data_IF_016982847359
#
_entry.id   IF_016982847359
#
_cell.length_a   1.000
_cell.length_b   1.000
_cell.length_c   1.000
_cell.angle_alpha   90.00
_cell.angle_beta   90.00
_cell.angle_gamma   90.00
#
_symmetry.space_group_name_H-M   'P 1'
#
loop_
_entity.id
_entity.type
_entity.pdbx_description
1 polymer ?
#
# COMPACT_ATOMS: atom_id res chain seq x y z
N UNK A 1 -25.84 -31.48 24.37
CA UNK A 1 -24.88 -31.12 23.31
C UNK A 1 -25.15 -31.35 21.83
N UNK A 2 -24.62 -30.00 20.78
CA UNK A 2 -25.38 -29.76 19.59
C UNK A 2 -24.48 -30.16 18.51
N UNK A 3 -23.13 -29.67 18.47
CA UNK A 3 -22.57 -30.14 17.46
C UNK A 3 -21.96 -31.70 17.61
N UNK A 4 -21.50 -31.94 18.32
CA UNK A 4 -20.61 -33.34 18.36
C UNK A 4 -22.40 -34.53 18.56
N UNK A 5 -21.60 -35.53 18.24
CA UNK A 5 -22.92 -36.43 18.44
C UNK A 5 -21.76 -37.93 18.40
N UNK A 6 -22.52 -39.21 19.66
CA UNK A 6 -22.23 -40.09 19.44
C UNK A 6 -20.69 -40.87 19.48
N UNK A 7 -19.69 -39.39 20.25
CA UNK A 7 -18.51 -39.50 20.66
C UNK A 7 -17.82 -41.00 21.57
N UNK A 8 -17.39 -41.80 21.16
CA UNK A 8 -17.11 -43.01 21.56
C UNK A 8 -15.69 -42.88 21.80
N UNK A 9 -15.13 -42.26 21.37
CA UNK A 9 -13.17 -42.26 22.24
C UNK A 9 -13.16 -41.01 22.03
N UNK A 10 -11.67 -40.41 22.69
CA UNK A 10 -11.01 -39.53 22.39
C UNK A 10 -10.76 -38.95 20.76
N UNK A 11 -10.64 -40.05 20.25
CA UNK A 11 -9.85 -39.60 19.17
C UNK A 11 -11.64 -39.54 17.93
N UNK A 12 -12.25 -40.27 18.33
CA UNK A 12 -13.22 -39.66 17.81
C UNK A 12 -14.28 -38.41 17.87
N UNK A 13 -13.76 -37.86 19.20
CA UNK A 13 -14.24 -36.50 18.89
C UNK A 13 -12.73 -35.05 18.70
N UNK A 14 -11.98 -35.99 18.45
CA UNK A 14 -10.93 -35.26 17.80
C UNK A 14 -11.20 -35.19 16.19
N UNK A 15 -11.66 -36.11 15.13
CA UNK A 15 -12.20 -36.21 14.15
C UNK A 15 -13.36 -35.59 13.95
N UNK A 16 -14.27 -35.35 14.88
CA UNK A 16 -15.23 -34.80 14.98
C UNK A 16 -14.98 -33.61 14.99
N UNK A 17 -14.06 -32.83 15.67
CA UNK A 17 -13.79 -31.25 15.90
C UNK A 17 -12.85 -30.62 14.23
N UNK A 18 -12.28 -31.44 13.80
CA UNK A 18 -11.71 -31.07 12.79
C UNK A 18 -12.66 -31.02 11.50
N UNK A 19 -13.52 -31.82 11.64
CA UNK A 19 -14.25 -31.95 10.78
C UNK A 19 -15.13 -30.85 10.42
N UNK A 20 -15.57 -30.46 11.76
CA UNK A 20 -16.59 -29.28 12.08
C UNK A 20 -15.91 -27.70 11.77
N UNK A 21 -14.65 -28.09 12.45
CA UNK A 21 -13.80 -26.77 11.99
C UNK A 21 -13.47 -26.75 10.73
N UNK A 22 -13.66 -27.81 9.53
CA UNK A 22 -13.10 -27.13 8.38
C UNK A 22 -14.61 -26.81 7.83
N UNK A 23 -15.67 -27.36 7.70
CA UNK A 23 -17.06 -26.66 7.77
C UNK A 23 -17.77 -25.71 7.91
N UNK A 24 -17.14 -25.43 9.24
CA UNK A 24 -17.40 -24.36 9.74
C UNK A 24 -16.51 -23.04 9.64
N UNK A 25 -15.66 -23.37 9.45
CA UNK A 25 -14.54 -22.03 9.48
C UNK A 25 -15.40 -21.02 8.63
N UNK A 26 -14.91 -19.41 9.13
CA UNK A 26 -15.18 -18.68 8.57
C UNK A 26 -14.79 -18.10 7.13
N UNK A 27 -13.17 -18.55 6.86
CA UNK A 27 -12.47 -18.77 5.83
C UNK A 27 -13.49 -19.43 4.68
N UNK A 28 -14.14 -20.46 4.94
CA UNK A 28 -14.53 -21.23 4.19
C UNK A 28 -16.02 -21.33 4.09
N UNK A 29 -16.49 -20.10 4.47
CA UNK A 29 -17.95 -19.32 4.46
C UNK A 29 -18.93 -20.02 5.42
N UNK A 30 -17.98 -20.49 6.94
CA UNK A 30 -18.96 -20.94 7.78
C UNK A 30 -19.20 -19.44 8.64
N UNK A 31 -20.16 -19.57 9.64
CA UNK A 31 -20.57 -18.53 10.81
C UNK A 31 -19.30 -18.75 12.16
N UNK A 32 -19.05 -17.83 12.54
CA UNK A 32 -18.26 -17.16 13.38
C UNK A 32 -18.91 -17.81 14.76
N UNK A 33 -20.01 -17.05 15.30
CA UNK A 33 -20.64 -17.85 16.52
C UNK A 33 -20.68 -19.38 15.93
N UNK A 34 -21.46 -20.23 14.97
CA UNK A 34 -21.34 -21.64 15.08
C UNK A 34 -19.90 -22.23 15.30
N UNK A 35 -18.83 -21.62 14.73
CA UNK A 35 -17.19 -22.43 15.07
C UNK A 35 -16.94 -21.59 16.04
N UNK A 36 -17.37 -20.59 17.15
CA UNK A 36 -17.28 -20.43 18.64
C UNK A 36 -18.09 -21.72 19.45
N UNK A 37 -19.29 -21.37 19.45
CA UNK A 37 -19.83 -23.10 19.98
C UNK A 37 -19.36 -23.96 19.89
N UNK A 38 -18.81 -24.46 18.81
CA UNK A 38 -17.89 -25.71 18.52
C UNK A 38 -17.08 -25.63 19.19
N UNK A 39 -16.10 -25.01 19.30
CA UNK A 39 -14.88 -24.56 19.93
C UNK A 39 -15.06 -24.50 21.79
N UNK A 40 -16.41 -24.10 21.98
CA UNK A 40 -16.54 -24.10 23.39
C UNK A 40 -17.15 -24.95 23.96
N UNK A 41 -17.79 -26.37 22.94
CA UNK A 41 -18.42 -27.45 23.19
C UNK A 41 -17.16 -28.72 23.44
N UNK A 42 -16.61 -28.23 22.13
CA UNK A 42 -15.12 -29.07 22.22
C UNK A 42 -14.16 -28.92 23.65
N UNK A 43 -14.18 -27.58 23.91
CA UNK A 43 -13.27 -27.50 25.17
C UNK A 43 -13.62 -28.09 26.59
N UNK A 44 -15.17 -27.92 26.56
CA UNK A 44 -15.96 -28.57 27.64
C UNK A 44 -16.29 -30.50 27.60
N UNK A 45 -16.28 -30.92 26.75
CA UNK A 45 -16.00 -32.53 26.13
C UNK A 45 -14.49 -33.21 26.58
N UNK A 46 -13.42 -32.50 25.69
CA UNK A 46 -11.78 -32.72 25.78
C UNK A 46 -11.83 -33.22 26.97
N UNK A 47 -12.05 -32.91 28.25
CA UNK A 47 -11.36 -32.93 29.83
C UNK A 47 -12.14 -34.68 30.16
N UNK A 48 -13.23 -34.94 29.61
CA UNK A 48 -14.52 -35.79 29.76
C UNK A 48 -14.31 -36.98 29.08
N UNK A 49 -13.20 -36.58 27.72
CA UNK A 49 -13.13 -38.06 27.39
C UNK A 49 -12.03 -38.00 27.36
N UNK A 50 -10.44 -37.43 28.08
CA UNK A 50 -9.11 -37.46 28.30
C UNK A 50 -8.97 -38.33 29.33
N UNK A 51 -9.32 -38.76 30.47
CA UNK A 51 -9.76 -39.52 31.38
C UNK A 51 -10.41 -40.62 31.23
N UNK A 52 -11.42 -41.30 30.12
CA UNK A 52 -12.22 -42.06 30.02
C UNK A 52 -11.30 -43.37 29.34
N UNK A 53 -11.39 -44.73 30.31
CA UNK A 53 -10.44 -45.91 29.52
C UNK A 53 -11.18 -47.05 29.01
N UNK A 54 -12.31 -46.50 29.19
CA UNK A 54 -14.03 -47.30 28.58
C UNK A 54 -14.70 -47.03 27.25
N UNK A 55 -13.50 -46.70 26.46
CA UNK A 55 -13.70 -46.49 25.16
C UNK A 55 -13.80 -47.76 24.02
N UNK A 56 -14.57 -47.91 23.11
CA UNK A 56 -14.69 -48.76 21.86
C UNK A 56 -13.59 -48.46 20.95
N UNK A 57 -12.22 -49.59 21.01
CA UNK A 57 -11.13 -49.29 19.74
C UNK A 57 -11.48 -49.43 18.43
N UNK A 58 -12.16 -48.63 17.85
CA UNK A 58 -12.71 -47.94 16.40
C UNK A 58 -11.19 -47.18 16.06
N UNK A 59 -9.91 -48.12 15.18
CA UNK A 59 -9.04 -47.04 14.66
C UNK A 59 -9.68 -46.62 13.65
N UNK A 60 -9.78 -45.10 14.16
CA UNK A 60 -9.75 -43.92 13.21
C UNK A 60 -8.56 -43.01 12.67
N UNK A 61 -7.24 -43.07 13.04
CA UNK A 61 -6.13 -42.84 12.49
C UNK A 61 -6.02 -41.37 13.33
N UNK A 62 -7.18 -40.82 14.64
CA UNK A 62 -6.66 -39.85 15.09
C UNK A 62 -6.20 -40.33 16.58
N UNK A 63 -5.84 -41.55 16.63
CA UNK A 63 -5.64 -41.74 18.28
C UNK A 63 -3.92 -41.33 18.93
N UNK A 64 -3.19 -40.58 17.75
CA UNK A 64 -1.77 -40.36 18.10
C UNK A 64 -1.99 -38.59 17.83
N UNK A 65 -3.18 -37.92 17.52
CA UNK A 65 -3.04 -36.94 16.88
C UNK A 65 -2.77 -35.96 18.37
N UNK A 66 -1.69 -35.94 17.84
CA UNK A 66 -0.87 -34.48 19.11
C UNK A 66 -1.31 -34.64 20.49
N UNK A 67 -0.79 -35.86 21.10
CA UNK A 67 -1.01 -36.54 22.08
C UNK A 67 -0.60 -35.37 23.26
N UNK A 68 -1.48 -35.65 24.25
CA UNK A 68 -0.56 -34.78 25.79
C UNK A 68 -1.15 -33.24 25.91
N UNK A 69 -1.67 -33.41 24.66
CA UNK A 69 -2.37 -31.63 24.69
C UNK A 69 -3.40 -30.86 25.61
N UNK A 70 -3.49 -30.03 26.34
CA UNK A 70 -5.17 -30.00 26.65
C UNK A 70 -5.97 -29.68 25.49
N UNK A 71 -7.30 -28.98 25.68
CA UNK A 71 -7.98 -29.06 24.94
C UNK A 71 -7.75 -28.07 23.83
N UNK A 72 -7.30 -26.42 24.74
CA UNK A 72 -6.82 -25.13 23.92
C UNK A 72 -5.45 -25.06 22.88
N UNK A 73 -4.74 -26.34 23.50
CA UNK A 73 -3.44 -26.72 22.36
C UNK A 73 -3.67 -27.33 21.42
N UNK A 74 -4.73 -28.08 21.64
CA UNK A 74 -5.48 -28.76 20.54
C UNK A 74 -6.06 -28.10 19.48
N UNK A 75 -7.18 -27.55 19.63
CA UNK A 75 -7.35 -26.53 18.90
C UNK A 75 -6.61 -25.42 18.38
N UNK A 76 -5.73 -24.66 18.71
CA UNK A 76 -4.88 -23.84 18.46
C UNK A 76 -3.69 -24.97 17.42
N UNK A 77 -3.43 -26.11 17.48
CA UNK A 77 -2.50 -26.72 16.77
C UNK A 77 -3.59 -27.17 15.38
N UNK A 78 -4.88 -27.50 15.51
CA UNK A 78 -5.55 -28.18 14.67
C UNK A 78 -5.85 -26.55 13.38
N UNK A 79 -6.10 -25.20 13.96
CA UNK A 79 -6.11 -23.82 13.22
C UNK A 79 -4.58 -23.76 12.53
N UNK A 80 -3.84 -23.93 12.83
CA UNK A 80 -2.49 -23.95 12.35
C UNK A 80 -1.81 -25.14 11.38
N UNK A 81 -2.65 -26.03 11.41
CA UNK A 81 -2.27 -27.40 10.35
C UNK A 81 -3.11 -26.57 9.61
N UNK A 82 -4.51 -26.16 9.16
CA UNK A 82 -5.67 -25.81 8.22
C UNK A 82 -4.93 -24.32 7.47
N UNK A 83 -3.76 -23.83 8.00
CA UNK A 83 -3.23 -22.83 7.67
C UNK A 83 -4.48 -21.91 8.14
N UNK A 84 -5.12 -21.68 8.97
CA UNK A 84 -6.32 -20.44 9.37
C UNK A 84 -5.23 -19.15 9.95
N UNK A 85 -4.28 -19.42 10.33
CA UNK A 85 -3.11 -18.25 10.78
C UNK A 85 -2.40 -17.90 8.90
N UNK A 86 -2.63 -17.11 8.44
CA UNK A 86 -1.61 -16.74 7.61
C UNK A 86 -0.57 -17.57 6.90
N UNK A 87 -0.42 -18.33 5.76
CA UNK A 87 0.54 -19.62 6.20
C UNK A 87 1.95 -19.32 6.06
N UNK A 88 2.51 -18.21 6.02
CA UNK A 88 3.80 -17.40 6.12
C UNK A 88 3.91 -16.44 7.34
N UNK A 89 2.86 -16.36 8.18
CA UNK A 89 2.81 -15.65 9.23
C UNK A 89 3.55 -16.68 10.27
N UNK A 90 4.20 -15.80 11.30
CA UNK A 90 5.08 -16.68 12.51
C UNK A 90 5.38 -15.57 12.96
N UNK A 91 4.28 -14.75 13.39
CA UNK A 91 4.56 -13.35 14.29
C UNK A 91 5.50 -11.98 14.15
N UNK A 92 5.65 -12.10 12.72
CA UNK A 92 6.09 -10.49 12.10
C UNK A 92 5.01 -9.31 12.25
N UNK A 93 5.21 -8.27 12.92
CA UNK A 93 4.92 -7.37 12.90
C UNK A 93 4.70 -6.31 11.01
N UNK A 94 3.84 -5.96 10.68
CA UNK A 94 3.14 -5.49 9.92
C UNK A 94 4.52 -4.37 9.23
N UNK A 95 5.42 -3.83 9.76
CA UNK A 95 6.37 -3.41 9.77
C UNK A 95 7.75 -4.54 8.83
N UNK A 96 7.92 -5.40 9.56
CA UNK A 96 8.36 -6.82 9.18
C UNK A 96 8.29 -7.25 8.36
N UNK A 97 6.89 -7.18 7.81
CA UNK A 97 5.96 -7.82 6.61
C UNK A 97 6.21 -7.35 5.64
N UNK A 98 6.19 -5.58 5.73
CA UNK A 98 6.63 -4.88 4.30
C UNK A 98 7.90 -5.41 4.00
N UNK A 99 9.01 -5.11 5.04
CA UNK A 99 10.28 -5.35 4.51
C UNK A 99 10.08 -6.73 3.50
N UNK A 100 9.90 -7.59 4.30
CA UNK A 100 9.83 -8.94 3.38
C UNK A 100 8.91 -9.06 1.72
N UNK A 101 8.25 -8.18 2.09
CA UNK A 101 7.18 -7.84 0.65
C UNK A 101 7.84 -7.07 -0.49
N UNK A 102 8.97 -6.20 -0.52
CA UNK A 102 9.74 -5.59 -1.13
C UNK A 102 10.42 -5.92 -0.95
N UNK A 103 11.41 -6.96 -0.58
CA UNK A 103 12.33 -8.28 -1.19
C UNK A 103 11.80 -9.26 -1.90
N UNK A 104 10.44 -9.43 -1.83
CA UNK A 104 9.75 -10.52 -3.03
C UNK A 104 9.54 -9.92 -4.35
N UNK A 105 8.89 -8.39 -3.87
CA UNK A 105 8.79 -7.79 -4.87
C UNK A 105 9.93 -7.54 -5.97
N UNK A 106 11.17 -7.16 -5.72
CA UNK A 106 12.36 -6.97 -6.30
C UNK A 106 12.71 -8.01 -7.30
N UNK A 107 12.54 -9.29 -6.76
CA UNK A 107 12.74 -10.33 -6.77
C UNK A 107 11.92 -10.86 -7.58
N UNK A 108 10.98 -11.28 -7.63
CA UNK A 108 10.02 -11.65 -8.78
C UNK A 108 9.19 -10.74 -9.86
N UNK A 109 9.56 -9.18 -9.51
CA UNK A 109 9.31 -8.28 -10.58
C UNK A 109 10.42 -6.92 -10.60
N UNK A 110 11.35 -7.36 -11.35
CA UNK A 110 12.65 -6.57 -11.16
C UNK A 110 12.82 -5.55 -12.04
N UNK A 111 11.62 -5.10 -13.18
CA UNK A 111 11.32 -4.35 -13.43
C UNK A 111 10.56 -3.32 -12.87
N UNK A 112 9.08 -3.64 -12.47
CA UNK A 112 8.20 -2.88 -11.98
C UNK A 112 8.32 -2.01 -10.80
N UNK A 113 8.31 -1.53 -10.88
CA UNK A 113 8.16 -0.04 -9.47
C UNK A 113 6.86 -0.18 -8.88
N UNK A 114 7.23 -0.76 -7.47
CA UNK A 114 6.39 -1.07 -6.60
C UNK A 114 6.26 0.18 -5.27
N UNK A 115 5.38 1.17 -4.49
CA UNK A 115 5.86 1.86 -3.07
C UNK A 115 4.63 0.77 -2.30
N UNK A 116 5.30 0.68 -1.25
CA UNK A 116 5.13 -0.54 -0.16
C UNK A 116 5.38 -0.10 1.16
N UNK A 117 4.30 0.51 2.40
CA UNK A 117 4.67 1.43 3.22
C UNK A 117 3.46 0.42 4.18
N UNK A 118 4.11 0.85 5.43
CA UNK A 118 3.19 0.36 6.74
C UNK A 118 2.81 1.97 7.37
N UNK A 119 1.79 2.16 7.31
CA UNK A 119 0.80 3.43 7.76
C UNK A 119 0.24 3.42 8.82
N UNK A 120 -0.53 4.22 9.27
CA UNK A 120 -1.28 3.92 11.35
C UNK A 120 -2.27 2.88 11.36
N UNK A 121 -2.54 2.44 11.69
CA UNK A 121 -3.58 1.38 12.39
C UNK A 121 -3.22 0.33 11.77
N UNK A 122 -1.84 -0.19 11.55
CA UNK A 122 -1.09 -1.77 11.04
C UNK A 122 -1.49 -1.74 9.84
N UNK A 123 -1.93 -0.61 8.95
CA UNK A 123 -2.22 -0.82 7.23
C UNK A 123 -0.99 -1.18 6.34
N UNK A 124 -1.23 -2.02 5.80
CA UNK A 124 -0.27 -1.87 4.58
C UNK A 124 -0.57 -1.59 3.35
N UNK A 125 0.18 -0.90 2.90
CA UNK A 125 0.01 -0.02 1.47
C UNK A 125 0.48 -0.25 0.28
N UNK A 126 0.43 -0.59 -1.00
CA UNK A 126 1.31 -1.35 -1.99
C UNK A 126 0.49 -1.08 -3.20
N UNK A 127 0.81 -0.22 -3.73
CA UNK A 127 0.98 0.24 -4.73
C UNK A 127 1.49 0.37 -6.52
N UNK A 128 1.39 -0.29 -7.58
CA UNK A 128 1.99 -0.60 -8.51
C UNK A 128 1.81 0.82 -9.49
N UNK A 129 3.05 1.13 -9.46
CA UNK A 129 3.90 2.66 -9.82
C UNK A 129 4.21 2.46 -11.23
N UNK A 130 4.79 1.66 -11.85
CA UNK A 130 5.05 1.24 -13.08
C UNK A 130 5.61 -0.17 -13.30
N UNK A 131 4.89 -0.60 -14.38
CA UNK A 131 5.36 -1.68 -15.39
C UNK A 131 5.34 -1.59 -16.40
N UNK A 132 5.70 -2.67 -17.20
CA UNK A 132 5.65 -3.17 -19.15
C UNK A 132 4.68 -2.91 -19.69
N UNK A 133 3.76 -2.81 -19.29
CA UNK A 133 2.04 -3.44 -19.64
C UNK A 133 1.04 -2.45 -19.11
N UNK A 134 0.29 -1.84 -20.04
CA UNK A 134 -1.09 -0.99 -19.85
C UNK A 134 -1.79 -1.80 -18.79
N UNK A 135 -2.29 -1.14 -17.46
CA UNK A 135 -2.56 -1.67 -16.60
C UNK A 135 -4.39 -1.43 -16.51
N UNK A 136 -5.11 -0.18 -17.58
CA UNK A 136 -6.07 -0.49 -17.61
C UNK A 136 -6.51 -0.70 -18.80
N UNK A 137 -8.01 -1.18 -19.19
CA UNK A 137 -8.52 -1.19 -20.68
C UNK A 137 -9.13 0.04 -20.96
N UNK A 138 -9.64 -0.30 -22.05
CA UNK A 138 -10.44 0.70 -22.78
C UNK A 138 -11.50 1.96 -21.88
N UNK A 139 -12.21 1.13 -20.74
CA UNK A 139 -13.23 1.77 -20.31
C UNK A 139 -12.00 2.48 -19.27
N UNK A 140 -11.40 1.91 -18.77
CA UNK A 140 -9.97 2.50 -17.78
C UNK A 140 -9.15 3.75 -18.11
N UNK A 141 -9.24 3.68 -19.40
CA UNK A 141 -7.75 4.06 -20.15
C UNK A 141 -6.79 5.81 -19.70
N UNK A 142 -7.81 6.66 -18.77
CA UNK A 142 -7.90 7.98 -18.39
C UNK A 142 -7.07 7.94 -16.94
N UNK A 143 -7.16 6.31 -16.12
CA UNK A 143 -6.75 6.47 -14.86
C UNK A 143 -4.85 6.68 -14.84
N UNK A 144 -5.10 8.31 -13.81
CA UNK A 144 -4.18 8.02 -13.06
C UNK A 144 -3.51 7.57 -12.51
N UNK A 145 -4.57 6.31 -11.64
CA UNK A 145 -4.67 5.06 -10.64
C UNK A 145 -5.90 4.71 -9.93
N UNK A 146 -5.66 3.74 -9.48
CA UNK A 146 -7.26 3.23 -8.95
C UNK A 146 -7.00 2.48 -7.61
N UNK A 147 -7.33 2.91 -6.39
CA UNK A 147 -7.61 2.30 -5.52
C UNK A 147 -8.84 0.57 -5.41
N UNK A 148 -7.81 -0.60 -5.32
CA UNK A 148 -8.44 -2.16 -5.66
C UNK A 148 -9.04 -2.31 -4.50
N UNK A 149 -10.31 -3.02 -4.94
CA UNK A 149 -10.90 -4.16 -3.83
C UNK A 149 -10.58 -5.15 -4.23
N UNK A 150 -9.18 -5.79 -3.10
CA UNK A 150 -8.47 -6.74 -3.75
C UNK A 150 -9.38 -8.11 -3.60
N UNK A 151 -10.68 -8.10 -2.44
CA UNK A 151 -11.42 -9.15 -2.50
C UNK A 151 -12.08 -9.53 -4.45
N UNK A 152 -11.64 -8.55 -5.41
CA UNK A 152 -12.64 -8.74 -6.85
C UNK A 152 -11.85 -8.58 -7.69
N UNK A 153 -10.62 -8.11 -7.38
CA UNK A 153 -9.63 -8.07 -8.86
C UNK A 153 -9.77 -8.72 -10.31
N UNK A 154 -10.63 -9.96 -9.53
CA UNK A 154 -10.50 -11.10 -11.21
C UNK A 154 -11.99 -10.24 -12.05
N UNK A 155 -13.37 -9.32 -11.40
CA UNK A 155 -14.28 -9.43 -11.31
C UNK A 155 -14.03 -7.59 -12.25
N UNK A 156 -12.99 -7.06 -11.56
CA UNK A 156 -12.63 -5.38 -11.91
C UNK A 156 -12.87 -5.54 -13.47
N UNK A 157 -13.71 -4.56 -14.40
CA UNK A 157 -13.67 -4.34 -15.84
C UNK A 157 -12.72 -3.50 -16.05
N UNK A 158 -12.00 -2.70 -14.89
CA UNK A 158 -11.11 -1.41 -15.40
C UNK A 158 -10.10 -1.66 -15.94
N UNK A 159 -9.63 -3.26 -15.57
CA UNK A 159 -8.54 -4.04 -15.33
C UNK A 159 -8.09 -4.66 -16.71
N UNK A 160 -6.90 -4.57 -17.41
CA UNK A 160 -6.48 -5.65 -18.04
C UNK A 160 -6.08 -7.35 -17.45
N UNK A 161 -5.93 -7.86 -18.72
CA UNK A 161 -5.65 -9.76 -17.83
C UNK A 161 -4.04 -9.91 -17.06
N UNK A 162 -3.57 -9.14 -17.50
CA UNK A 162 -1.92 -8.70 -16.89
C UNK A 162 -2.03 -8.38 -15.72
N UNK A 163 -2.86 -7.16 -16.22
CA UNK A 163 -2.89 -6.33 -14.32
C UNK A 163 -3.52 -7.44 -13.39
N UNK A 164 -4.67 -7.88 -13.21
CA UNK A 164 -5.00 -8.48 -13.12
C UNK A 164 -4.28 -9.81 -11.84
N UNK A 165 -3.80 -10.62 -13.05
CA UNK A 165 -2.59 -11.55 -12.78
C UNK A 165 -1.89 -10.71 -11.41
N UNK A 166 -0.65 -9.71 -11.69
CA UNK A 166 0.06 -9.61 -11.05
C UNK A 166 -0.02 -8.63 -9.91
N UNK A 167 -1.44 -8.46 -9.85
CA UNK A 167 -2.51 -7.48 -8.59
C UNK A 167 -2.36 -8.61 -7.59
N UNK A 168 -3.29 -9.79 -8.22
CA UNK A 168 -3.85 -11.24 -7.39
C UNK A 168 -2.65 -11.91 -7.25
N UNK A 169 -1.93 -12.06 -7.74
CA UNK A 169 -0.27 -12.80 -7.54
C UNK A 169 0.31 -12.02 -5.87
N UNK A 170 0.34 -10.33 -6.12
CA UNK A 170 0.78 -9.68 -5.15
C UNK A 170 -0.24 -9.95 -4.06
N UNK A 171 -1.08 -9.47 -4.00
CA UNK A 171 -2.57 -10.06 -2.97
C UNK A 171 -2.24 -11.26 -2.30
N UNK A 172 -2.21 -12.31 -2.99
CA UNK A 172 -1.45 -13.65 -2.36
C UNK A 172 -1.33 -13.55 -1.33
N UNK A 173 0.40 -13.00 -2.14
CA UNK A 173 1.74 -13.01 -1.05
C UNK A 173 1.78 -12.28 -0.19
N UNK A 174 1.49 -11.62 -0.26
CA UNK A 174 0.92 -10.44 1.19
C UNK A 174 0.11 -10.72 2.28
N UNK A 175 -0.88 -11.77 1.83
CA UNK A 175 -1.79 -11.68 2.65
C UNK A 175 -2.05 -13.68 3.15
N UNK A 176 -0.75 -13.83 2.89
CA UNK A 176 0.29 -15.05 3.26
C UNK A 176 0.64 -14.90 4.30
N UNK A 177 1.06 -13.33 4.96
CA UNK A 177 1.67 -13.00 5.97
C UNK A 177 0.37 -12.17 6.87
N UNK A 178 -1.28 -12.39 6.45
CA UNK A 178 -1.73 -11.70 7.04
C UNK A 178 -2.64 -12.85 8.34
N UNK A 179 -2.85 -12.91 9.41
CA UNK A 179 -3.65 -13.88 9.87
C UNK A 179 -4.53 -13.01 10.11
N UNK A 180 -6.05 -13.70 10.27
CA UNK A 180 -7.26 -13.31 10.55
C UNK A 180 -8.11 -14.09 11.54
N UNK A 181 -8.34 -13.89 12.61
CA UNK A 181 -8.66 -13.89 13.96
C UNK A 181 -10.01 -12.89 14.25
N UNK A 182 -10.93 -12.60 13.46
CA UNK A 182 -12.06 -11.29 13.44
C UNK A 182 -13.42 -12.02 13.94
N UNK A 183 -14.16 -11.31 14.96
CA UNK A 183 -15.12 -11.86 15.22
C UNK A 183 -16.73 -10.97 14.24
N UNK A 184 -17.05 -11.97 14.17
CA UNK A 184 -18.24 -11.41 13.43
C UNK A 184 -19.55 -10.58 13.98
N UNK A 185 -19.19 -10.73 15.28
CA UNK A 185 -19.81 -9.87 16.13
C UNK A 185 -19.56 -8.47 16.45
N UNK A 186 -18.62 -8.38 16.33
CA UNK A 186 -18.09 -7.00 17.01
C UNK A 186 -17.77 -6.21 15.50
N UNK A 187 -17.49 -5.16 15.21
CA UNK A 187 -16.73 -4.00 14.34
C UNK A 187 -15.40 -4.21 14.35
N UNK A 188 -15.00 -4.86 15.05
CA UNK A 188 -13.32 -5.10 15.39
C UNK A 188 -12.68 -6.21 14.74
N UNK A 189 -12.04 -6.26 13.76
CA UNK A 189 -10.94 -7.23 12.80
C UNK A 189 -10.01 -6.95 13.72
N UNK A 190 -9.76 -8.69 14.14
CA UNK A 190 -8.32 -8.93 14.77
C UNK A 190 -7.47 -10.10 13.89
N UNK A 191 -6.92 -9.26 12.85
CA UNK A 191 -5.94 -9.47 11.79
C UNK A 191 -4.75 -8.37 11.88
N UNK A 192 -3.72 -9.18 11.22
CA UNK A 192 -2.00 -8.79 11.76
C UNK A 192 -2.32 -6.98 11.07
N UNK A 193 -2.83 -7.29 9.49
CA UNK A 193 -2.85 -5.86 8.82
C UNK A 193 -4.25 -5.89 8.31
N UNK A 194 -4.43 -4.24 7.78
CA UNK A 194 -5.09 -4.17 6.69
C UNK A 194 -3.96 -3.51 5.51
N UNK A 195 -4.79 -3.99 4.55
CA UNK A 195 -4.37 -4.19 3.25
C UNK A 195 -5.14 -2.92 2.39
N UNK A 196 -4.25 -2.30 1.88
CA UNK A 196 -4.62 -2.16 0.90
C UNK A 196 -3.75 -1.50 -0.35
N UNK A 197 -4.70 -1.82 -1.54
CA UNK A 197 -4.01 -2.66 -2.82
C UNK A 197 -4.39 -1.53 -3.65
N UNK A 198 -3.05 -0.91 -4.58
CA UNK A 198 -3.90 0.30 -5.54
C UNK A 198 -2.89 0.12 -6.96
N UNK A 199 -3.24 0.78 -7.53
CA UNK A 199 -2.42 1.24 -9.01
C UNK A 199 -2.45 2.92 -8.77
N UNK A 200 -1.13 3.29 -8.69
CA UNK A 200 -0.57 4.57 -8.30
C UNK A 200 -1.15 5.04 -7.24
N UNK A 201 -0.81 5.75 -6.28
CA UNK A 201 -0.50 6.70 -5.17
C UNK A 201 -1.71 8.05 -5.80
N UNK A 202 -1.59 8.75 -4.24
CA UNK A 202 -1.75 10.31 -4.44
C UNK A 202 -0.40 11.09 -5.08
N UNK A 203 0.43 10.57 -5.02
CA UNK A 203 1.74 11.23 -5.27
C UNK A 203 2.41 10.93 -6.58
N UNK A 204 2.07 9.76 -6.75
CA UNK A 204 2.55 9.02 -7.99
C UNK A 204 1.43 8.33 -9.01
N UNK A 205 1.42 8.89 -10.10
CA UNK A 205 0.61 8.23 -10.90
C UNK A 205 1.22 7.03 -11.70
N UNK A 206 0.40 6.06 -11.52
CA UNK A 206 0.97 4.52 -12.64
C UNK A 206 1.78 5.18 -14.14
N UNK A 207 2.85 4.63 -14.50
CA UNK A 207 3.16 4.60 -16.15
C UNK A 207 3.90 3.49 -16.55
N UNK A 208 3.15 3.27 -17.85
CA UNK A 208 3.74 2.01 -18.76
C UNK A 208 5.43 2.35 -19.12
N UNK A 209 6.31 1.72 -18.51
CA UNK A 209 7.55 2.21 -19.02
C UNK A 209 8.22 0.49 -19.80
N UNK A 210 8.29 0.66 -21.01
CA UNK A 210 8.49 -0.31 -22.02
C UNK A 210 10.05 -0.73 -21.59
N UNK A 211 10.73 -2.13 -20.85
CA UNK A 211 11.52 -2.13 -20.98
C UNK A 211 12.73 -1.55 -22.01
N UNK A 212 13.65 -0.93 -21.97
CA UNK A 212 14.56 -0.51 -23.10
C UNK A 212 15.53 -1.54 -23.74
N UNK A 213 14.85 -2.23 -24.96
CA UNK A 213 16.30 -2.97 -25.69
C UNK A 213 17.40 -1.86 -25.84
N UNK A 214 18.16 -2.27 -25.25
CA UNK A 214 19.52 -2.26 -25.29
C UNK A 214 20.03 -1.69 -26.48
N UNK A 215 19.20 -0.57 -27.02
CA UNK A 215 19.91 0.32 -28.54
C UNK A 215 21.26 0.55 -28.29
N UNK A 216 21.95 -0.54 -29.53
CA UNK A 216 23.43 -0.12 -29.73
C UNK A 216 23.76 1.06 -30.52
N UNK A 217 23.02 2.23 -30.03
CA UNK A 217 23.29 3.66 -31.19
C UNK A 217 23.46 4.83 -30.45
N UNK A 218 23.59 5.46 -30.78
CA UNK A 218 24.05 6.86 -30.41
C UNK A 218 22.58 8.07 -29.93
N UNK A 219 21.93 7.60 -29.35
CA UNK A 219 20.65 8.73 -28.69
C UNK A 219 20.93 10.09 -29.16
N UNK A 220 19.74 10.34 -30.03
CA UNK A 220 20.09 11.56 -30.38
C UNK A 220 19.66 12.69 -28.98
N UNK A 221 20.70 13.91 -29.50
CA UNK A 221 21.05 14.28 -28.29
C UNK A 221 20.19 15.57 -28.55
N UNK A 222 19.69 15.79 -26.97
CA UNK A 222 18.78 15.75 -26.49
C UNK A 222 19.08 17.42 -25.73
N UNK A 223 18.70 18.77 -26.13
CA UNK A 223 19.26 19.66 -25.38
C UNK A 223 18.61 20.12 -24.17
N UNK A 224 19.32 20.05 -22.70
CA UNK A 224 19.11 19.67 -21.23
C UNK A 224 19.57 21.54 -21.10
N UNK A 225 18.32 22.07 -20.65
CA UNK A 225 18.45 23.43 -20.06
C UNK A 225 19.28 23.59 -19.37
N UNK A 226 20.26 24.39 -18.64
CA UNK A 226 21.15 24.39 -17.62
C UNK A 226 20.56 25.12 -16.69
N UNK A 227 20.59 24.54 -15.06
CA UNK A 227 20.19 25.39 -14.41
C UNK A 227 21.26 25.67 -13.30
N UNK A 228 21.12 26.71 -13.16
CA UNK A 228 21.93 27.67 -12.34
C UNK A 228 21.88 27.71 -10.50
N UNK A 229 22.70 27.95 -9.95
CA UNK A 229 22.36 28.06 -8.93
C UNK A 229 21.45 28.00 -8.14
N UNK A 230 20.72 29.52 -7.95
CA UNK A 230 19.77 29.81 -7.67
C UNK A 230 18.45 29.12 -7.90
N UNK A 231 18.54 28.74 -9.26
CA UNK A 231 17.18 27.83 -9.42
C UNK A 231 17.26 26.42 -8.85
N UNK A 232 18.85 25.89 -8.59
CA UNK A 232 18.95 24.75 -7.86
C UNK A 232 18.37 25.07 -6.62
N UNK A 233 18.98 25.73 -5.83
CA UNK A 233 18.60 26.01 -4.35
C UNK A 233 16.84 26.07 -4.07
N UNK A 234 16.18 26.98 -5.06
CA UNK A 234 14.99 27.07 -4.82
C UNK A 234 14.08 25.90 -5.00
N UNK A 235 14.84 24.80 -5.96
CA UNK A 235 14.23 23.40 -6.59
C UNK A 235 14.36 22.95 -5.06
N UNK A 236 15.43 22.53 -4.37
CA UNK A 236 15.83 22.04 -3.35
C UNK A 236 14.76 22.71 -2.06
N UNK A 237 14.99 23.46 -1.84
CA UNK A 237 14.25 24.08 -1.00
C UNK A 237 12.56 23.78 -1.05
N UNK A 238 11.98 23.72 -2.08
CA UNK A 238 10.51 23.32 -2.49
C UNK A 238 10.49 21.83 -2.34
N UNK A 239 11.49 20.71 -2.78
CA UNK A 239 11.51 19.71 -2.86
C UNK A 239 10.17 18.88 -3.83
N UNK A 240 8.97 18.26 -3.50
CA UNK A 240 8.26 18.13 -4.28
C UNK A 240 7.08 19.16 -4.12
N UNK A 241 6.78 20.04 -2.96
CA UNK A 241 6.35 21.08 -3.20
C UNK A 241 6.36 21.73 -4.56
N UNK A 242 5.27 22.61 -4.49
CA UNK A 242 5.21 23.78 -5.70
C UNK A 242 4.09 24.93 -5.47
N UNK A 243 4.86 26.12 -5.49
CA UNK A 243 3.60 27.36 -5.98
C UNK A 243 2.36 27.40 -6.65
N UNK A 244 1.16 27.24 -6.15
CA UNK A 244 0.10 27.35 -7.40
C UNK A 244 -1.02 28.43 -6.84
N UNK A 245 -1.51 28.76 -7.95
CA UNK A 245 -3.03 29.63 -7.45
C UNK A 245 -4.07 28.45 -6.86
N UNK A 246 -4.36 29.02 -5.53
CA UNK A 246 -5.62 28.72 -5.05
C UNK A 246 -6.73 29.43 -4.91
N UNK A 247 -7.75 29.31 -5.10
CA UNK A 247 -8.99 30.14 -5.18
C UNK A 247 -9.92 30.05 -4.36
N UNK A 248 -10.46 30.16 -2.90
CA UNK A 248 -11.62 29.94 -1.70
C UNK A 248 -12.17 31.01 -1.54
N UNK A 249 -13.40 31.13 -1.03
CA UNK A 249 -14.69 32.07 -0.55
C UNK A 249 -13.44 33.05 0.10
N UNK A 250 -12.18 33.27 0.25
CA UNK A 250 -11.52 34.85 0.61
C UNK A 250 -10.77 35.27 -0.59
N UNK A 251 -11.05 34.59 -1.74
CA UNK A 251 -10.35 35.14 -3.00
C UNK A 251 -9.17 34.31 -3.47
N UNK A 252 -8.84 34.95 -4.35
CA UNK A 252 -7.29 33.83 -5.00
C UNK A 252 -6.01 34.31 -4.36
N UNK A 253 -5.44 33.23 -4.10
CA UNK A 253 -3.87 33.14 -3.58
C UNK A 253 -2.98 32.68 -4.15
N UNK A 254 -1.71 32.33 -3.72
CA UNK A 254 -0.46 31.53 -4.29
C UNK A 254 -0.15 30.84 -3.40
N UNK A 255 -0.17 29.75 -3.05
CA UNK A 255 0.08 28.95 -1.71
C UNK A 255 0.96 27.62 -2.19
N UNK A 256 1.81 27.14 -1.22
CA UNK A 256 2.70 25.65 -1.28
C UNK A 256 1.64 24.84 -1.24
N UNK A 257 1.68 23.87 -2.12
CA UNK A 257 0.91 22.87 -2.34
C UNK A 257 1.75 21.84 -2.89
N UNK A 258 1.38 20.49 -2.54
CA UNK A 258 1.25 19.24 -3.08
C UNK A 258 0.93 19.11 -4.37
N UNK A 259 1.42 18.31 -5.26
CA UNK A 259 0.83 17.66 -6.28
C UNK A 259 0.15 16.45 -6.21
N UNK A 260 -1.36 16.36 -6.40
CA UNK A 260 -2.16 15.18 -6.15
C UNK A 260 -2.81 14.59 -7.31
N UNK A 261 -2.67 13.07 -7.59
CA UNK A 261 -3.12 12.82 -8.89
C UNK A 261 -4.45 11.75 -7.98
N UNK A 262 -5.82 12.32 -8.69
CA UNK A 262 -6.88 11.24 -8.13
C UNK A 262 -7.69 11.43 -9.46
N UNK A 263 -8.43 10.15 -9.66
CA UNK A 263 -9.58 10.26 -10.69
C UNK A 263 -8.67 9.54 -11.90
N UNK A 264 -9.16 10.08 -13.54
CA UNK A 264 -9.13 10.11 -14.68
C UNK A 264 -7.98 11.14 -15.22
N UNK A 265 -7.42 12.07 -14.72
CA UNK A 265 -6.79 13.17 -14.63
C UNK A 265 -5.25 12.81 -14.71
N UNK A 266 -4.47 12.29 -15.74
CA UNK A 266 -3.07 12.33 -15.53
C UNK A 266 -2.05 13.71 -15.29
N UNK A 267 -2.68 14.78 -15.37
CA UNK A 267 -2.35 16.12 -15.07
C UNK A 267 -2.10 16.49 -13.43
N UNK A 268 -2.62 15.57 -13.11
CA UNK A 268 -2.58 15.87 -11.69
C UNK A 268 -2.96 17.26 -10.76
N UNK A 269 -3.57 17.58 -9.92
CA UNK A 269 -4.13 19.16 -9.23
C UNK A 269 -3.42 19.35 -8.19
N UNK A 270 -3.25 20.70 -7.87
CA UNK A 270 -2.29 20.96 -6.60
C UNK A 270 -3.21 21.50 -5.27
N UNK A 271 -3.13 20.57 -4.44
CA UNK A 271 -3.59 21.12 -3.03
C UNK A 271 -2.68 21.73 -2.16
N UNK A 272 -3.07 22.73 -1.60
CA UNK A 272 -2.68 23.71 -0.33
C UNK A 272 -1.80 22.41 0.68
N UNK A 273 -0.76 23.07 1.35
CA UNK A 273 -0.27 21.94 2.19
C UNK A 273 -0.87 22.82 3.59
N UNK A 274 -1.55 21.80 4.09
CA UNK A 274 -2.14 22.26 5.55
C UNK A 274 -1.04 21.68 6.81
N UNK A 275 -0.74 22.69 7.18
CA UNK A 275 0.37 22.56 8.73
C UNK A 275 -0.26 22.50 9.87
N UNK A 276 -0.67 21.35 10.76
CA UNK A 276 -1.59 21.28 11.96
C UNK A 276 -0.65 22.39 12.57
N UNK A 277 0.55 22.44 13.01
CA UNK A 277 1.12 23.08 13.72
C UNK A 277 2.09 24.33 13.39
N UNK A 278 1.90 25.53 13.87
CA UNK A 278 2.68 26.57 13.70
C UNK A 278 3.94 26.75 13.67
N UNK A 279 4.70 25.69 14.76
CA UNK A 279 6.51 25.53 14.70
C UNK A 279 6.77 24.42 13.43
N UNK A 280 5.92 23.54 12.85
CA UNK A 280 6.25 23.00 11.35
C UNK A 280 5.74 23.50 10.06
N UNK A 281 4.86 24.76 10.17
CA UNK A 281 5.33 25.68 9.04
C UNK A 281 6.02 26.49 9.10
N UNK A 282 6.82 27.16 10.57
CA UNK A 282 7.97 27.86 10.64
C UNK A 282 9.02 27.78 9.97
N UNK A 283 9.45 26.52 10.03
CA UNK A 283 10.79 25.29 9.83
C UNK A 283 10.21 25.29 8.58
N UNK A 284 9.59 25.09 7.91
CA UNK A 284 9.49 25.15 6.46
C UNK A 284 9.56 26.56 5.54
N UNK A 285 8.84 27.31 6.32
CA UNK A 285 9.47 28.58 6.17
C UNK A 285 11.01 29.28 5.93
N UNK A 286 11.11 29.34 7.03
CA UNK A 286 12.92 29.19 7.20
C UNK A 286 13.59 29.02 6.14
N UNK A 287 13.30 27.26 5.65
CA UNK A 287 13.62 26.99 4.95
C UNK A 287 13.94 27.33 3.64
N UNK A 288 12.60 28.04 3.25
CA UNK A 288 11.90 28.88 2.35
C UNK A 288 12.78 30.30 1.91
N UNK A 289 12.86 31.14 2.73
CA UNK A 289 13.77 32.15 3.07
C UNK A 289 14.92 32.17 3.01
N UNK A 290 16.18 30.80 3.12
CA UNK A 290 16.65 30.06 3.40
C UNK A 290 17.58 30.50 1.91
N UNK A 291 16.12 30.17 1.07
CA UNK A 291 16.86 29.86 -0.96
C UNK A 291 16.17 31.24 -1.48
N UNK A 292 15.95 32.60 -0.26
CA UNK A 292 15.43 33.41 -1.43
C UNK A 292 14.16 33.90 -1.43
N UNK A 293 13.26 32.88 -1.17
CA UNK A 293 11.54 32.91 -1.13
C UNK A 293 10.80 33.27 0.04
N UNK A 294 10.48 34.61 -0.01
CA UNK A 294 9.42 35.18 0.91
C UNK A 294 8.27 34.67 0.75
N UNK A 295 7.95 34.17 2.03
CA UNK A 295 6.42 33.77 2.38
C UNK A 295 5.72 34.07 4.14
N UNK A 296 4.46 34.08 3.95
CA UNK A 296 3.61 34.23 5.25
C UNK A 296 2.66 32.73 5.26
N UNK A 297 2.62 32.89 6.61
CA UNK A 297 1.67 31.65 7.37
C UNK A 297 0.58 32.28 7.68
N UNK A 298 -0.89 31.77 6.72
CA UNK A 298 -1.83 31.84 6.79
C UNK A 298 -2.45 30.89 7.77
N UNK A 299 -3.34 31.99 9.47
CA UNK A 299 -3.87 30.69 10.11
C UNK A 299 -3.20 31.74 11.79
N UNK A 300 -3.98 30.95 12.87
CA UNK A 300 -3.90 31.27 13.67
C UNK A 300 -2.78 30.08 14.71
N UNK A 301 -2.94 28.71 14.79
CA UNK A 301 -2.18 28.19 15.11
C UNK A 301 -1.44 26.96 14.30
N UNK A 302 -2.06 27.38 13.13
CA UNK A 302 -1.27 26.22 11.90
C UNK A 302 -1.86 26.99 10.57
N UNK A 303 -1.86 26.03 9.44
CA UNK A 303 -2.38 27.18 8.21
C UNK A 303 -1.71 26.64 6.97
N UNK A 304 -1.83 27.54 6.21
CA UNK A 304 -1.42 27.68 4.95
C UNK A 304 -0.07 28.23 4.64
N UNK A 305 0.73 28.38 4.04
CA UNK A 305 1.85 29.09 3.38
C UNK A 305 1.65 29.63 2.14
N UNK A 306 1.67 31.08 2.10
CA UNK A 306 1.58 31.68 1.05
C UNK A 306 3.15 32.36 0.47
N UNK A 307 3.08 32.54 -0.55
CA UNK A 307 3.77 32.87 -1.64
C UNK A 307 3.95 34.32 -1.38
N UNK A 308 4.75 35.64 -1.19
CA UNK A 308 4.45 36.65 -1.35
C UNK A 308 5.70 37.36 -2.66
N UNK A 309 6.88 36.29 -3.21
CA UNK A 309 8.06 36.83 -3.74
C UNK A 309 9.35 36.61 -3.87
N UNK A 310 10.14 36.94 -4.34
CA UNK A 310 11.62 36.49 -4.06
C UNK A 310 12.43 37.50 -3.79
N UNK A 311 13.22 37.53 -2.80
CA UNK A 311 14.02 38.45 -2.37
C UNK A 311 14.81 39.34 -3.62
N UNK A 312 14.91 40.36 -3.31
CA UNK A 312 15.32 41.23 -4.95
C UNK A 312 16.71 40.92 -5.22
N UNK A 313 18.39 39.93 -4.35
CA UNK A 313 18.82 39.45 -4.72
C UNK A 313 18.76 38.08 -5.41
N UNK A 314 17.71 37.06 -4.95
CA UNK A 314 17.33 36.40 -5.89
C UNK A 314 16.73 36.74 -6.79
N UNK A 315 15.95 37.67 -7.19
CA UNK A 315 14.80 37.81 -7.91
C UNK A 315 15.74 38.06 -9.33
N UNK A 316 17.62 38.64 -9.22
CA UNK A 316 18.22 39.37 -10.04
C UNK A 316 18.45 38.30 -10.57
N UNK A 317 19.60 37.31 -9.72
CA UNK A 317 20.12 36.06 -9.98
C UNK A 317 19.11 35.11 -10.62
N UNK A 318 18.05 34.81 -10.75
CA UNK A 318 16.78 33.93 -11.05
C UNK A 318 16.68 34.64 -12.81
N UNK A 319 16.46 36.16 -12.73
CA UNK A 319 16.40 36.86 -14.37
C UNK A 319 17.92 36.50 -15.30
N UNK A 320 18.89 36.37 -14.38
CA UNK A 320 20.31 36.29 -15.14
C UNK A 320 20.60 34.93 -15.62
N UNK A 321 20.09 33.97 -15.01
CA UNK A 321 20.16 32.73 -15.09
C UNK A 321 19.11 31.68 -16.10
N UNK A 322 18.03 32.64 -16.40
CA UNK A 322 17.13 32.40 -17.67
C UNK A 322 17.27 33.13 -18.77
N UNK A 323 18.18 33.81 -18.45
CA UNK A 323 19.06 34.47 -19.55
C UNK A 323 19.75 34.08 -20.37
N UNK A 324 20.94 33.24 -19.52
CA UNK A 324 21.75 32.35 -19.97
C UNK A 324 21.41 31.54 -20.65
N UNK A 325 19.78 30.63 -19.84
CA UNK A 325 19.50 29.43 -20.70
C UNK A 325 18.77 29.25 -21.60
N UNK A 326 18.09 30.90 -22.22
CA UNK A 326 17.06 30.83 -23.07
C UNK A 326 17.97 31.19 -24.11
N UNK A 327 19.68 31.69 -24.26
CA UNK A 327 20.59 32.35 -24.88
C UNK A 327 21.24 30.57 -25.19
N UNK A 328 21.31 30.07 -24.35
CA UNK A 328 21.61 28.52 -24.35
C UNK A 328 21.43 27.57 -25.83
N UNK A 329 19.80 27.38 -25.40
CA UNK A 329 18.56 26.71 -26.11
C UNK A 329 18.73 27.63 -27.43
N UNK A 330 18.68 28.99 -27.54
CA UNK A 330 18.49 29.70 -28.92
C UNK A 330 19.98 29.10 -29.83
N UNK A 331 21.26 28.93 -29.32
CA UNK A 331 22.04 28.37 -29.80
C UNK A 331 22.26 27.11 -30.21
N UNK A 332 21.45 26.18 -29.38
CA UNK A 332 21.66 24.73 -29.57
C UNK A 332 20.31 24.62 -31.09
N UNK A 333 19.12 25.10 -30.82
CA UNK A 333 18.30 25.33 -32.03
C UNK A 333 19.22 25.76 -33.75
N UNK A 334 19.74 26.99 -33.54
CA UNK A 334 20.15 26.98 -34.24
C UNK A 334 21.78 26.52 -35.00
N UNK A 335 22.14 25.59 -34.11
CA UNK A 335 23.05 24.37 -34.73
C UNK A 335 22.68 23.14 -35.13
N UNK A 336 20.71 23.08 -34.51
CA UNK A 336 20.48 21.52 -35.24
C UNK A 336 19.73 22.13 -36.83
N UNK A 337 19.29 23.58 -36.68
CA UNK A 337 18.79 23.81 -38.20
C UNK A 337 19.93 24.03 -39.18
N UNK A 338 21.43 24.14 -38.46
CA UNK A 338 22.40 24.23 -39.48
C UNK A 338 22.77 22.66 -39.78
N UNK A 339 22.47 21.64 -38.94
CA UNK A 339 23.31 20.79 -39.38
C UNK A 339 21.83 19.52 -40.04
N UNK A 340 20.63 20.12 -40.23
CA UNK A 340 19.65 19.44 -40.98
C UNK A 340 19.91 19.73 -42.14
#
# INVERSE_FOLDING_TARGET
MKYFNHISSLADLKKQYRTLAIANHPDKGGKTETMQAINAEFEKLFPLWEHRTDSVSVQTGYENDYTGASAKKYTEYVYNEYRFRGSNYKGQSPKEVCEIIRKWLKETYPFYKFSVVCKHYNSIYIALIQADFEVFNETGKSQAGKQLNHYYIDRDNDLTERAKEVLDNVYRQVNSYNFDDSDAMTDYFHCNFYLNLSIGNHNQPYRVVLPQLKHKGKKPEVFKRPEGQAHKTIRQALGKAAFAQYEDRRGKRTLLCEKHYYGDEMEGEYYPLHYAARKTAQKRMDKLNDAGILCQLLGYNGGYIEFLGYTPETEQKLNEEDSFADLAEKQWNEKQSKAA
#
